data_IF_208282494010
#
_entry.id   IF_208282494010
#
_cell.length_a   1.000
_cell.length_b   1.000
_cell.length_c   1.000
_cell.angle_alpha   90.00
_cell.angle_beta   90.00
_cell.angle_gamma   90.00
#
_symmetry.space_group_name_H-M   'P 1'
#
loop_
_entity.id
_entity.type
_entity.pdbx_description
1 polymer ?
#
# COMPACT_ATOMS: atom_id res chain seq x y z
N UNK A 1 -7.32 -4.62 -18.80
CA UNK A 1 -7.76 -3.30 -18.25
C UNK A 1 -7.50 -3.45 -16.54
N UNK A 2 -6.68 -2.11 -15.98
CA UNK A 2 -5.98 -1.91 -14.90
C UNK A 2 -7.77 -1.59 -13.87
N UNK A 3 -7.79 -2.01 -12.77
CA UNK A 3 -8.97 -1.74 -11.70
C UNK A 3 -8.22 -1.16 -10.33
N UNK A 4 -8.28 0.17 -9.92
CA UNK A 4 -8.05 0.40 -8.79
C UNK A 4 -8.65 -0.05 -7.63
N UNK A 5 -8.66 -0.43 -6.43
CA UNK A 5 -9.41 -0.95 -5.60
C UNK A 5 -8.56 -0.21 -4.18
N UNK A 6 -9.57 0.89 -3.71
CA UNK A 6 -9.26 1.16 -2.52
C UNK A 6 -9.94 0.39 -1.07
N UNK A 7 -8.68 0.77 -0.11
CA UNK A 7 -9.11 -0.28 1.05
C UNK A 7 -8.46 0.80 1.99
N UNK A 8 -9.02 0.51 3.35
CA UNK A 8 -8.71 0.73 4.46
C UNK A 8 -7.64 0.22 5.10
N UNK A 9 -6.65 1.09 5.97
CA UNK A 9 -5.44 0.43 6.52
C UNK A 9 -5.68 -0.40 7.52
N UNK A 10 -6.56 -0.95 7.95
CA UNK A 10 -7.62 -1.96 8.93
C UNK A 10 -7.89 -2.96 8.35
N UNK A 11 -8.34 -3.68 6.80
CA UNK A 11 -9.07 -4.06 6.06
C UNK A 11 -8.61 -5.44 5.89
N UNK A 12 -9.02 -6.74 6.51
CA UNK A 12 -8.23 -7.59 5.91
C UNK A 12 -7.86 -8.20 4.68
N UNK A 13 -8.94 -7.66 3.72
CA UNK A 13 -8.64 -7.55 2.28
C UNK A 13 -7.16 -7.00 2.38
N UNK A 14 -6.78 -6.07 2.74
CA UNK A 14 -5.65 -5.46 2.50
C UNK A 14 -4.62 -5.65 2.46
N UNK A 15 -4.56 -6.83 3.72
CA UNK A 15 -3.03 -7.59 3.58
C UNK A 15 -3.60 -8.74 2.24
N UNK A 16 -4.29 -9.53 2.41
CA UNK A 16 -4.23 -10.69 0.79
C UNK A 16 -4.01 -10.10 -0.01
N UNK A 17 -4.57 -9.15 -0.33
CA UNK A 17 -3.88 -8.48 -1.88
C UNK A 17 -2.49 -7.60 -1.88
N UNK A 18 -1.90 -7.33 -0.71
CA UNK A 18 -0.32 -6.28 -0.94
C UNK A 18 0.50 -7.35 -0.25
N UNK A 19 0.46 -8.33 0.24
CA UNK A 19 1.60 -9.20 0.98
C UNK A 19 2.00 -10.01 0.04
N UNK A 20 1.90 -10.20 -1.15
CA UNK A 20 3.00 -10.47 -1.95
C UNK A 20 4.07 -9.64 -2.44
N UNK A 21 3.84 -8.21 -2.70
CA UNK A 21 4.58 -7.19 -3.05
C UNK A 21 5.41 -6.39 -1.68
N UNK A 22 4.70 -6.46 -1.23
CA UNK A 22 5.32 -6.02 0.40
C UNK A 22 6.48 -6.78 0.97
N UNK A 23 6.07 -8.22 0.66
CA UNK A 23 7.58 -8.99 1.71
C UNK A 23 8.25 -9.38 0.06
N UNK A 24 8.21 -8.62 -1.17
CA UNK A 24 9.16 -9.09 -2.32
C UNK A 24 10.11 -8.35 -1.88
N UNK A 25 11.67 -8.87 -2.41
CA UNK A 25 12.88 -8.44 -1.41
C UNK A 25 12.89 -6.92 -2.38
N UNK A 26 12.24 -6.80 -3.46
CA UNK A 26 12.98 -5.61 -4.52
C UNK A 26 11.94 -4.92 -3.82
N UNK A 27 10.89 -5.06 -3.63
CA UNK A 27 9.91 -3.99 -3.37
C UNK A 27 10.31 -3.62 -2.00
N UNK A 28 10.94 -4.16 -1.02
CA UNK A 28 11.32 -4.06 0.52
C UNK A 28 12.38 -2.87 0.23
N UNK A 29 13.31 -3.48 -0.68
CA UNK A 29 14.49 -2.78 -1.26
C UNK A 29 14.39 -0.80 -1.23
N UNK A 30 13.79 -0.93 -2.13
CA UNK A 30 12.76 0.33 -2.77
C UNK A 30 12.38 1.19 -1.65
N UNK A 31 11.54 0.41 -0.69
CA UNK A 31 11.21 1.09 0.89
C UNK A 31 12.56 1.24 2.06
N UNK A 32 13.54 1.36 1.47
CA UNK A 32 15.05 1.38 2.18
C UNK A 32 14.85 0.17 3.37
N UNK A 33 14.14 -1.18 3.12
CA UNK A 33 14.63 -2.23 3.57
C UNK A 33 13.35 -2.15 4.86
N UNK A 34 12.23 -1.02 5.16
CA UNK A 34 11.11 -1.08 5.93
C UNK A 34 9.90 -1.16 5.55
N UNK A 35 9.15 -2.33 6.55
CA UNK A 35 8.10 -2.74 6.70
C UNK A 35 6.90 -1.20 6.25
N UNK A 36 6.00 -1.46 4.89
CA UNK A 36 5.14 -0.22 4.29
C UNK A 36 3.85 -0.04 5.87
N UNK A 37 4.25 0.81 6.49
CA UNK A 37 3.49 1.78 7.69
C UNK A 37 1.67 1.73 7.04
N UNK A 38 1.28 1.09 8.11
CA UNK A 38 -0.66 1.37 7.99
C UNK A 38 -0.93 1.59 9.49
N UNK A 39 -2.67 1.99 9.67
CA UNK A 39 -3.11 2.12 10.50
C UNK A 39 -4.83 2.74 10.04
N UNK A 40 -5.57 2.85 11.27
CA UNK A 40 -6.76 2.82 10.64
C UNK A 40 -7.12 4.30 9.90
N UNK A 41 -6.08 5.79 9.82
CA UNK A 41 -6.12 6.67 8.92
C UNK A 41 -5.03 6.60 7.32
N UNK A 42 -4.87 5.30 7.33
CA UNK A 42 -4.67 4.86 6.05
C UNK A 42 -5.65 4.58 5.16
N UNK A 43 -5.40 4.83 3.85
CA UNK A 43 -6.22 4.47 2.48
C UNK A 43 -5.26 3.71 1.43
N UNK A 44 -5.15 2.74 1.18
CA UNK A 44 -4.34 1.95 0.47
C UNK A 44 -4.98 1.72 -0.96
N UNK A 45 -4.53 2.19 -2.36
CA UNK A 45 -5.09 2.58 -3.55
C UNK A 45 -3.71 1.19 -4.13
N UNK A 46 -4.80 0.02 -4.63
CA UNK A 46 -4.22 -1.05 -4.98
C UNK A 46 -4.45 -1.62 -6.62
N UNK A 47 -3.84 -1.18 -7.72
CA UNK A 47 -4.02 -1.68 -8.88
C UNK A 47 -3.44 -3.24 -9.23
N UNK A 48 -4.89 -3.84 -9.78
CA UNK A 48 -4.92 -4.70 -10.23
C UNK A 48 -5.16 -4.94 -11.68
N UNK A 49 -4.55 -6.07 -12.07
CA UNK A 49 -4.28 -6.49 -13.90
C UNK A 49 -5.23 -7.69 -14.04
N UNK A 50 -6.42 -8.03 -13.91
CA UNK A 50 -7.25 -9.50 -14.29
C UNK A 50 -6.66 -9.77 -13.06
N UNK A 51 -6.01 -10.61 -12.37
CA UNK A 51 -5.84 -11.55 -11.03
C UNK A 51 -4.73 -11.02 -10.22
N UNK A 52 -3.70 -9.90 -11.24
CA UNK A 52 -2.15 -9.78 -10.86
C UNK A 52 -2.56 -8.61 -10.09
N UNK A 53 -1.76 -8.16 -8.68
CA UNK A 53 -1.36 -7.01 -8.20
C UNK A 53 -0.27 -6.49 -8.69
N UNK A 54 0.05 -5.43 -9.62
CA UNK A 54 0.91 -4.82 -10.29
C UNK A 54 1.31 -3.54 -9.72
N UNK A 55 0.66 -3.15 -8.53
CA UNK A 55 0.98 -1.65 -7.51
C UNK A 55 0.43 -1.67 -6.40
N UNK A 56 0.39 -0.26 -5.51
CA UNK A 56 -0.06 -0.02 -4.41
C UNK A 56 0.67 1.74 -4.27
N UNK A 57 -0.61 2.22 -3.76
CA UNK A 57 -0.11 3.24 -2.67
C UNK A 57 -0.65 3.65 -1.67
N UNK A 58 0.06 3.71 -0.34
CA UNK A 58 -0.29 3.88 0.60
C UNK A 58 -0.46 5.21 1.10
N UNK A 59 -1.21 6.14 1.15
CA UNK A 59 -1.67 7.50 1.36
C UNK A 59 -2.32 7.40 3.22
N UNK A 60 -1.99 8.30 3.94
CA UNK A 60 -1.66 8.73 5.31
C UNK A 60 -2.44 9.77 4.86
N UNK A 61 -3.74 10.14 5.79
CA UNK A 61 -4.88 10.84 6.09
C UNK A 61 -4.25 11.69 7.47
N UNK A 62 -4.00 12.75 7.60
CA UNK A 62 -3.51 13.89 8.63
C UNK A 62 -5.11 14.63 8.76
N UNK A 63 -5.06 15.25 9.67
CA UNK A 63 -6.08 16.03 10.08
C UNK A 63 -5.96 17.37 8.87
N UNK A 64 -4.98 17.60 7.83
CA UNK A 64 -4.77 18.77 6.58
C UNK A 64 -4.85 18.51 5.98
N UNK A 65 -3.73 17.45 5.57
CA UNK A 65 -2.91 16.72 4.52
C UNK A 65 -3.01 15.46 4.26
N UNK A 66 -2.92 14.56 2.96
CA UNK A 66 -3.12 13.30 2.59
C UNK A 66 -1.59 13.22 2.07
N UNK A 67 -0.57 12.41 2.92
CA UNK A 67 0.49 12.15 2.63
C UNK A 67 0.76 10.82 2.36
N UNK A 68 1.91 10.50 1.02
CA UNK A 68 1.90 9.54 0.43
C UNK A 68 3.31 8.71 0.91
N UNK A 69 2.44 7.63 1.51
CA UNK A 69 3.66 7.20 2.69
C UNK A 69 4.88 6.35 2.10
N UNK A 70 6.04 6.55 2.23
CA UNK A 70 7.23 6.47 2.05
C UNK A 70 8.13 6.24 3.24
N UNK A 71 8.78 5.57 3.50
CA UNK A 71 10.06 5.38 4.88
C UNK A 71 11.00 6.61 4.84
N UNK A 72 10.50 7.30 5.34
CA UNK A 72 11.35 9.27 5.37
C UNK A 72 12.48 8.73 6.46
N UNK A 73 13.66 8.68 5.73
CA UNK A 73 14.93 9.04 6.55
C UNK A 73 14.60 10.67 7.27
#
# INVERSE_FOLDING_TARGET
>A
MTQIVELKGTEKRLYQLVAPLVMNPVVLKQNYNYPFRTSENFIWFVAVEGKEIVGFIPLEHKKSEAIINHANQ
#
